data_IF_195614556368
#
_entry.id   IF_195614556368
#
_cell.length_a   1.000
_cell.length_b   1.000
_cell.length_c   1.000
_cell.angle_alpha   90.00
_cell.angle_beta   90.00
_cell.angle_gamma   90.00
#
_symmetry.space_group_name_H-M   'P 1'
#
loop_
_entity.id
_entity.type
_entity.pdbx_description
1 polymer ?
#
# COMPACT_ATOMS: atom_id res chain seq x y z
N UNK A 1 -2.80 7.49 10.38
CA UNK A 1 -4.03 8.28 10.20
C UNK A 1 -4.94 7.33 10.85
N UNK A 2 -6.39 7.32 11.51
CA UNK A 2 -6.96 6.80 11.85
C UNK A 2 -8.46 6.59 11.10
N UNK A 3 -8.65 5.74 10.26
CA UNK A 3 -10.21 5.41 9.73
C UNK A 3 -11.24 5.89 10.44
N UNK A 4 -12.08 6.56 10.26
CA UNK A 4 -13.17 6.78 10.53
C UNK A 4 -14.40 5.74 10.74
N UNK A 5 -14.47 5.15 9.68
CA UNK A 5 -14.99 3.62 9.49
C UNK A 5 -14.10 2.51 9.23
N UNK A 6 -14.54 1.37 9.72
CA UNK A 6 -13.98 0.02 9.30
C UNK A 6 -14.46 -0.43 7.92
N UNK A 7 -14.04 -0.73 7.13
CA UNK A 7 -14.49 -1.94 6.11
C UNK A 7 -15.45 -2.80 6.57
N UNK A 8 -15.52 -3.57 7.66
CA UNK A 8 -16.45 -4.18 7.42
C UNK A 8 -18.07 -3.31 7.64
N UNK A 9 -17.65 -2.08 8.40
CA UNK A 9 -18.81 -0.91 8.60
C UNK A 9 -19.62 -0.42 6.70
N UNK A 10 -17.75 0.03 6.69
CA UNK A 10 -18.33 0.38 4.71
C UNK A 10 -19.07 -0.68 4.00
N UNK A 11 -18.80 -2.12 3.87
CA UNK A 11 -19.43 -2.79 3.51
C UNK A 11 -20.76 -3.35 3.94
N UNK A 12 -21.26 -3.52 5.11
CA UNK A 12 -22.50 -2.83 5.91
C UNK A 12 -23.69 -1.79 5.40
N UNK A 13 -23.32 -0.50 5.17
CA UNK A 13 -23.68 0.30 4.56
C UNK A 13 -24.03 -0.25 2.92
N UNK A 14 -23.11 -0.55 2.26
CA UNK A 14 -23.15 -0.87 0.77
C UNK A 14 -24.11 -1.82 0.44
N UNK A 15 -24.20 -3.35 1.35
CA UNK A 15 -24.96 -4.18 1.26
C UNK A 15 -26.81 -3.74 1.76
N UNK A 16 -26.69 -3.02 2.28
CA UNK A 16 -27.89 -2.27 3.02
C UNK A 16 -28.62 -1.31 1.44
N UNK A 17 -27.73 -1.09 0.75
CA UNK A 17 -28.27 -0.17 -0.22
C UNK A 17 -28.49 -1.45 -1.22
N UNK A 18 -28.03 -2.31 -1.70
CA UNK A 18 -27.82 -3.19 -2.85
C UNK A 18 -29.43 -3.91 -2.30
N UNK A 19 -29.59 -4.44 -0.97
CA UNK A 19 -30.72 -5.17 -0.16
C UNK A 19 -31.92 -4.12 -0.69
N UNK A 20 -32.02 -2.85 -1.54
CA UNK A 20 -33.19 -2.30 -1.87
C UNK A 20 -33.45 -0.68 -1.01
N UNK A 21 -32.78 -0.36 0.04
CA UNK A 21 -32.90 0.55 0.34
C UNK A 21 -32.43 2.01 -0.27
N UNK A 22 -33.18 3.06 -0.31
CA UNK A 22 -32.89 4.01 -0.98
C UNK A 22 -31.35 4.77 -0.74
N UNK A 23 -30.60 5.22 -1.50
CA UNK A 23 -29.30 5.65 -0.77
C UNK A 23 -29.38 7.02 -0.07
N UNK A 24 -30.75 7.92 -0.35
CA UNK A 24 -30.66 9.02 0.69
C UNK A 24 -31.18 8.39 2.57
N UNK A 25 -31.46 7.09 2.60
CA UNK A 25 -32.35 6.93 3.33
C UNK A 25 -30.76 6.30 4.59
N UNK A 26 -29.93 5.13 3.28
CA UNK A 26 -28.75 4.72 3.91
C UNK A 26 -28.07 5.72 4.62
N UNK A 27 -27.80 6.87 3.91
CA UNK A 27 -27.20 8.09 3.80
C UNK A 27 -27.49 8.73 5.64
N UNK A 28 -28.70 9.36 5.50
CA UNK A 28 -29.11 9.37 6.83
C UNK A 28 -28.72 8.65 8.02
N UNK A 29 -29.41 7.24 7.73
CA UNK A 29 -29.45 6.32 8.74
C UNK A 29 -28.03 6.36 9.48
N UNK A 30 -26.83 6.51 8.64
CA UNK A 30 -25.36 6.03 9.10
C UNK A 30 -25.00 7.41 9.28
N UNK A 31 -25.16 8.29 9.14
CA UNK A 31 -24.82 9.74 8.84
C UNK A 31 -23.83 9.95 8.31
N UNK A 32 -23.47 9.33 6.97
CA UNK A 32 -22.49 9.59 5.89
C UNK A 32 -23.42 11.00 5.14
N UNK A 33 -22.59 11.66 4.35
CA UNK A 33 -22.94 12.07 2.95
C UNK A 33 -23.32 11.31 1.56
N UNK A 34 -23.58 11.50 0.64
CA UNK A 34 -23.95 10.95 -0.24
C UNK A 34 -22.80 11.16 -1.15
N UNK A 35 -21.55 11.45 -1.32
CA UNK A 35 -20.82 11.91 -1.92
C UNK A 35 -19.89 10.54 -0.89
N UNK A 36 -19.81 10.16 0.19
CA UNK A 36 -18.55 9.35 0.99
C UNK A 36 -19.31 8.15 0.65
N UNK A 37 -20.64 8.08 0.02
CA UNK A 37 -21.28 6.66 0.09
C UNK A 37 -20.96 6.06 -1.32
N UNK A 38 -21.12 7.10 -2.29
CA UNK A 38 -20.46 6.89 -3.60
C UNK A 38 -19.12 6.59 -4.03
N UNK A 39 -18.04 7.27 -3.05
CA UNK A 39 -16.72 7.10 -2.94
C UNK A 39 -16.29 5.45 -2.80
N UNK A 40 -17.17 5.03 -1.54
CA UNK A 40 -16.91 3.57 -1.42
C UNK A 40 -17.83 2.60 -1.85
N UNK A 41 -19.18 2.99 -2.61
CA UNK A 41 -19.30 2.16 -3.47
C UNK A 41 -18.84 2.08 -4.95
N UNK A 42 -17.34 3.38 -5.38
CA UNK A 42 -16.87 3.37 -6.61
C UNK A 42 -15.63 2.32 -5.73
N UNK A 43 -15.41 2.43 -5.00
CA UNK A 43 -13.80 1.77 -4.22
C UNK A 43 -14.18 -0.06 -3.86
N UNK A 44 -15.27 -0.63 -3.07
CA UNK A 44 -15.54 -1.10 -2.54
C UNK A 44 -16.74 -1.80 -3.05
N UNK A 45 -17.67 -1.69 -3.83
CA UNK A 45 -18.69 -2.06 -4.34
C UNK A 45 -18.89 -3.26 -5.18
N UNK A 46 -19.70 -3.81 -4.85
CA UNK A 46 -19.50 -5.55 -5.52
C UNK A 46 -18.27 -6.16 -4.85
N UNK A 47 -17.72 -6.03 -4.02
CA UNK A 47 -16.55 -6.64 -3.28
C UNK A 47 -18.00 -7.51 -1.64
N UNK A 48 -16.87 -8.73 -1.72
CA UNK A 48 -17.51 -9.45 -0.46
C UNK A 48 -16.63 -9.24 1.07
N UNK A 49 -17.15 -9.46 1.48
CA UNK A 49 -16.44 -9.18 2.91
C UNK A 49 -15.34 -9.92 3.23
N UNK A 50 -15.14 -10.78 2.36
CA UNK A 50 -13.95 -11.45 2.47
C UNK A 50 -12.72 -11.38 1.30
N UNK A 51 -13.30 -10.64 0.53
CA UNK A 51 -12.51 -9.86 -0.60
C UNK A 51 -11.41 -8.59 0.04
N UNK A 52 -12.31 -7.84 0.60
CA UNK A 52 -11.70 -6.50 1.43
C UNK A 52 -10.87 -6.96 2.55
N UNK A 53 -11.22 -8.22 2.97
CA UNK A 53 -10.11 -9.22 4.17
C UNK A 53 -8.98 -8.85 3.45
N UNK A 54 -8.99 -9.98 2.53
CA UNK A 54 -8.08 -10.37 1.66
C UNK A 54 -7.19 -8.91 1.10
N UNK A 55 -8.10 -8.41 0.16
CA UNK A 55 -7.17 -6.62 -0.27
C UNK A 55 -6.31 -5.98 0.70
N UNK A 56 -6.54 -6.20 2.53
CA UNK A 56 -6.50 -5.36 3.23
C UNK A 56 -5.05 -6.19 3.71
N UNK A 57 -5.29 -6.97 3.95
CA UNK A 57 -3.94 -8.48 3.85
C UNK A 57 -2.92 -8.02 3.09
N UNK A 58 -3.35 -8.36 1.92
CA UNK A 58 -2.21 -7.57 0.22
C UNK A 58 -1.59 -7.05 0.19
N UNK A 59 -2.47 -5.41 0.75
CA UNK A 59 -1.99 -4.16 0.81
C UNK A 59 -0.94 -4.19 1.97
N UNK A 60 -1.54 -4.94 3.17
CA UNK A 60 -0.10 -5.02 4.35
C UNK A 60 0.87 -5.45 3.98
N UNK A 61 1.14 -6.85 3.12
CA UNK A 61 2.37 -7.66 2.91
C UNK A 61 2.95 -6.80 1.79
N UNK A 62 2.36 -5.78 0.60
CA UNK A 62 3.26 -5.56 -0.47
C UNK A 62 3.71 -4.19 0.08
N UNK A 63 3.29 -3.37 1.28
CA UNK A 63 3.75 -2.76 1.82
C UNK A 63 5.11 -2.85 2.94
N UNK A 64 5.16 -3.86 3.44
CA UNK A 64 6.27 -4.76 4.06
C UNK A 64 7.54 -5.31 2.97
N UNK A 65 7.18 -5.75 1.75
CA UNK A 65 7.34 -6.03 0.93
C UNK A 65 8.38 -5.01 0.09
N UNK A 66 7.53 -3.93 -0.54
CA UNK A 66 8.07 -2.66 -0.88
C UNK A 66 9.48 -2.52 -0.03
N UNK A 67 9.08 -1.72 1.46
CA UNK A 67 10.38 -1.65 2.27
C UNK A 67 11.34 -2.81 2.13
N UNK A 68 11.37 -3.93 2.66
CA UNK A 68 12.30 -4.77 2.69
C UNK A 68 13.01 -4.79 0.71
N UNK A 69 12.29 -4.80 0.06
CA UNK A 69 13.23 -4.53 -1.69
C UNK A 69 14.24 -2.90 -1.10
N UNK A 70 13.27 -2.39 -0.77
CA UNK A 70 14.18 -0.72 -0.88
C UNK A 70 15.24 -0.76 -0.17
N UNK A 71 15.24 -1.62 0.94
CA UNK A 71 16.51 -1.81 1.66
C UNK A 71 17.41 -2.87 1.35
N UNK A 72 16.87 -4.00 0.53
CA UNK A 72 17.87 -4.96 0.02
C UNK A 72 18.72 -4.18 -1.22
N UNK A 73 18.08 -3.10 -1.65
CA UNK A 73 18.20 -2.49 -2.98
C UNK A 73 19.58 -1.35 -2.64
N UNK A 74 18.69 -0.51 -1.41
CA UNK A 74 20.06 0.23 -1.07
C UNK A 74 21.61 -0.55 -0.52
N UNK A 75 21.63 -1.61 0.15
CA UNK A 75 22.53 -2.61 0.34
C UNK A 75 23.19 -3.00 -0.71
N UNK A 76 22.83 -3.63 -1.57
CA UNK A 76 23.46 -3.79 -2.94
C UNK A 76 23.88 -3.01 -3.77
N UNK A 77 23.53 -1.23 -3.82
CA UNK A 77 24.15 -0.55 -3.94
C UNK A 77 25.77 0.36 -3.46
N UNK A 78 25.40 -0.08 -1.89
CA UNK A 78 26.87 0.42 -0.98
C UNK A 78 27.27 -0.60 -1.32
N UNK A 79 27.33 -2.10 -1.19
CA UNK A 79 28.31 -3.42 -1.54
C UNK A 79 28.93 -2.52 -2.46
N UNK A 80 28.13 -2.48 -3.85
CA UNK A 80 28.87 -2.46 -5.20
C UNK A 80 29.70 -0.85 -4.90
N UNK A 81 29.52 0.00 -4.50
CA UNK A 81 29.79 1.23 -4.80
C UNK A 81 31.10 0.92 -3.67
N UNK A 82 31.45 0.38 -2.90
CA UNK A 82 32.74 -0.04 -1.96
C UNK A 82 33.52 -0.61 -2.91
N UNK A 83 33.21 -1.74 -3.46
CA UNK A 83 33.92 -2.89 -4.05
C UNK A 83 34.70 -1.86 -5.60
N UNK A 84 33.71 -1.24 -6.39
CA UNK A 84 34.65 -0.17 -7.23
C UNK A 84 35.37 0.56 -6.18
N UNK A 85 34.69 1.05 -5.40
CA UNK A 85 36.43 1.84 -4.68
C UNK A 85 37.52 1.73 -4.48
N UNK A 86 37.27 0.01 -4.12
CA UNK A 86 38.58 -0.64 -3.38
C UNK A 86 39.27 -0.93 -4.86
N UNK A 87 38.36 -1.50 -6.46
CA UNK A 87 39.60 -1.26 -7.42
C UNK A 87 40.05 -0.41 -7.51
N UNK A 88 39.30 0.43 -7.21
CA UNK A 88 40.09 2.06 -8.26
C UNK A 88 41.43 2.53 -6.87
N UNK A 89 41.27 2.16 -6.08
CA UNK A 89 42.47 2.24 -5.11
C UNK A 89 43.77 1.77 -5.09
N UNK A 90 43.54 0.22 -5.73
CA UNK A 90 44.27 -1.11 -5.92
C UNK A 90 44.56 -0.46 -7.28
N UNK A 91 44.19 -0.40 -8.55
CA UNK A 91 44.94 0.10 -9.27
C UNK A 91 45.58 1.62 -9.37
N UNK A 92 45.04 2.41 -8.47
CA UNK A 92 45.71 3.76 -8.36
C UNK A 92 47.10 3.50 -7.69
N UNK A 93 47.29 2.90 -6.64
CA UNK A 93 48.35 1.91 -5.98
C UNK A 93 49.33 1.78 -7.11
N UNK A 94 48.91 0.56 -8.55
CA UNK A 94 49.56 -0.38 -8.84
C UNK A 94 50.50 0.93 -9.97
N UNK A 95 49.78 2.16 -10.31
CA UNK A 95 49.94 2.91 -11.18
C UNK A 95 51.19 3.46 -10.53
N UNK A 96 51.06 3.91 -8.89
CA UNK A 96 52.14 4.76 -8.73
C UNK A 96 53.52 3.91 -8.79
N UNK A 97 53.59 2.48 -8.12
CA UNK A 97 54.36 1.80 -7.83
C UNK A 97 55.13 1.17 -8.78
N UNK A 98 54.68 1.43 -10.62
CA UNK A 98 55.10 1.20 -11.67
C UNK A 98 55.82 2.22 -12.54
N UNK A 99 55.97 3.28 -11.81
CA UNK A 99 56.47 4.80 -12.26
C UNK A 99 57.98 4.93 -11.17
#
# INVERSE_FOLDING_TARGET
>A
MKKRYSEEEIHKVLKESESGISTPEVCRKYGISGNTFYRWRSKYGGMELSELKRMKSLEEENGKLKKLYAEQALELEAIKSRSQNYLLKKLKTIIVLAR
#
